data_IF_910667536577
#
_entry.id   IF_910667536577
#
_cell.length_a   1.000
_cell.length_b   1.000
_cell.length_c   1.000
_cell.angle_alpha   90.00
_cell.angle_beta   90.00
_cell.angle_gamma   90.00
#
_symmetry.space_group_name_H-M   'P 1'
#
loop_
_entity.id
_entity.type
_entity.pdbx_description
1 polymer ?
#
# COMPACT_ATOMS: atom_id res chain seq x y z
N UNK A 1 -32.97 5.96 -10.64
CA UNK A 1 -32.84 5.09 -10.78
C UNK A 1 -31.31 3.82 -10.38
N UNK A 2 -31.14 3.31 -9.81
CA UNK A 2 -29.77 2.41 -9.80
C UNK A 2 -30.15 1.36 -10.67
N UNK A 3 -28.78 0.80 -11.35
CA UNK A 3 -28.43 -0.17 -12.59
C UNK A 3 -29.60 -1.45 -11.86
N UNK A 4 -29.27 -1.80 -10.74
CA UNK A 4 -30.11 -3.07 -10.28
C UNK A 4 -31.41 -2.72 -10.36
N UNK A 5 -32.27 -1.82 -9.76
CA UNK A 5 -33.50 -1.38 -9.93
C UNK A 5 -34.39 -1.30 -11.53
N UNK A 6 -33.23 -0.88 -11.98
CA UNK A 6 -33.61 -1.27 -13.87
C UNK A 6 -33.42 -2.41 -13.97
N UNK A 7 -32.84 -3.32 -13.86
CA UNK A 7 -33.24 -5.05 -13.92
C UNK A 7 -34.01 -5.32 -13.20
N UNK A 8 -34.37 -5.03 -12.36
CA UNK A 8 -35.19 -5.99 -11.58
C UNK A 8 -37.00 -5.36 -11.91
N UNK A 9 -37.13 -4.06 -12.74
CA UNK A 9 -38.20 -3.51 -13.35
C UNK A 9 -38.26 -4.44 -14.90
N UNK A 10 -36.97 -4.73 -15.52
CA UNK A 10 -37.28 -5.88 -16.87
C UNK A 10 -37.60 -7.30 -16.19
N UNK A 11 -36.77 -7.68 -15.06
CA UNK A 11 -37.17 -8.99 -14.78
C UNK A 11 -38.98 -9.36 -14.55
N UNK A 12 -39.87 -8.12 -14.16
CA UNK A 12 -40.89 -8.01 -13.75
C UNK A 12 -42.04 -8.08 -15.00
N UNK A 13 -40.98 -6.79 -15.92
CA UNK A 13 -41.87 -6.68 -17.47
C UNK A 13 -41.78 -7.69 -18.11
N UNK A 14 -40.52 -9.03 -18.11
CA UNK A 14 -40.38 -9.97 -18.82
C UNK A 14 -41.22 -11.15 -18.26
N UNK A 15 -41.17 -11.20 -16.94
CA UNK A 15 -42.26 -11.97 -16.09
C UNK A 15 -43.67 -12.21 -16.57
N UNK A 16 -44.54 -10.61 -17.25
CA UNK A 16 -45.42 -10.28 -17.90
C UNK A 16 -45.48 -10.93 -19.18
N UNK A 17 -44.32 -11.24 -19.58
CA UNK A 17 -44.36 -11.95 -20.88
C UNK A 17 -44.28 -10.65 -22.06
N UNK A 18 -44.05 -9.35 -21.71
CA UNK A 18 -43.54 -8.39 -22.70
C UNK A 18 -42.47 -8.79 -23.65
N UNK A 19 -42.30 -8.29 -24.55
CA UNK A 19 -41.44 -8.84 -25.67
C UNK A 19 -40.10 -7.17 -25.31
N UNK A 20 -39.11 -7.78 -25.86
CA UNK A 20 -37.84 -6.42 -25.11
C UNK A 20 -37.83 -5.42 -25.89
N UNK A 21 -38.68 -4.89 -27.24
CA UNK A 21 -38.75 -3.97 -28.20
C UNK A 21 -40.09 -3.18 -26.89
N UNK A 22 -40.92 -3.91 -26.58
CA UNK A 22 -42.05 -2.96 -25.61
C UNK A 22 -41.67 -2.76 -24.22
N UNK A 23 -40.97 -3.38 -23.62
CA UNK A 23 -39.68 -3.25 -22.88
C UNK A 23 -38.80 -2.00 -22.98
N UNK A 24 -38.19 -1.80 -23.68
CA UNK A 24 -37.38 -0.76 -24.09
C UNK A 24 -38.35 0.34 -24.25
N UNK A 25 -39.27 0.18 -25.18
CA UNK A 25 -40.66 1.65 -25.48
C UNK A 25 -41.18 2.28 -24.01
N UNK A 26 -41.68 1.31 -23.02
CA UNK A 26 -42.13 1.14 -21.85
C UNK A 26 -41.49 2.09 -20.91
N UNK A 27 -40.22 1.28 -20.78
CA UNK A 27 -38.58 2.22 -20.14
C UNK A 27 -38.87 3.45 -20.89
N UNK A 28 -38.48 3.94 -21.56
CA UNK A 28 -38.77 5.03 -22.82
C UNK A 28 -39.39 6.12 -22.23
N UNK A 29 -40.66 5.90 -22.30
CA UNK A 29 -41.68 6.71 -22.10
C UNK A 29 -41.73 6.94 -20.45
N UNK A 30 -41.45 6.02 -19.63
CA UNK A 30 -41.00 6.04 -17.95
C UNK A 30 -40.34 7.31 -17.81
N UNK A 31 -39.33 6.76 -18.05
CA UNK A 31 -37.92 7.51 -17.96
C UNK A 31 -37.41 8.39 -19.39
N UNK A 32 -37.46 9.76 -18.65
CA UNK A 32 -37.08 10.64 -19.96
C UNK A 32 -35.90 10.62 -20.60
N UNK A 33 -34.70 9.65 -19.44
CA UNK A 33 -33.23 9.07 -19.55
C UNK A 33 -33.10 7.78 -20.99
N UNK A 34 -32.38 7.83 -21.60
CA UNK A 34 -32.38 7.36 -22.77
C UNK A 34 -31.88 5.68 -21.74
N UNK A 35 -32.88 4.49 -21.57
CA UNK A 35 -32.85 3.07 -21.47
C UNK A 35 -31.31 3.07 -21.70
N UNK A 36 -30.95 1.79 -20.56
CA UNK A 36 -29.75 1.34 -21.08
C UNK A 36 -29.95 0.15 -22.21
N UNK A 37 -28.92 -0.19 -23.26
CA UNK A 37 -28.91 -0.91 -24.27
C UNK A 37 -29.01 -1.84 -23.99
N UNK A 38 -28.70 -2.18 -22.54
CA UNK A 38 -28.70 -3.71 -22.34
C UNK A 38 -29.80 -4.19 -21.83
N UNK A 39 -30.96 -3.89 -22.22
CA UNK A 39 -32.48 -4.42 -22.31
C UNK A 39 -32.78 -5.81 -22.48
N UNK A 40 -32.28 -5.70 -23.76
CA UNK A 40 -31.81 -6.66 -24.60
C UNK A 40 -30.85 -7.80 -24.04
N UNK A 41 -29.93 -7.72 -23.65
CA UNK A 41 -28.97 -8.51 -22.81
C UNK A 41 -29.57 -9.25 -21.32
N UNK A 42 -29.88 -8.57 -20.89
CA UNK A 42 -31.32 -8.74 -19.63
C UNK A 42 -32.37 -9.95 -19.43
N UNK A 43 -32.90 -9.63 -20.69
CA UNK A 43 -34.16 -10.53 -21.03
C UNK A 43 -33.70 -11.69 -22.10
N UNK A 44 -32.78 -11.98 -22.54
CA UNK A 44 -31.97 -13.16 -22.94
C UNK A 44 -31.21 -13.81 -21.57
N UNK A 45 -30.46 -13.16 -21.10
CA UNK A 45 -30.49 -13.46 -18.82
C UNK A 45 -31.09 -14.37 -18.63
N UNK A 46 -32.83 -13.48 -18.77
CA UNK A 46 -33.27 -14.48 -18.00
C UNK A 46 -34.44 -15.52 -18.70
N UNK A 47 -34.11 -15.50 -20.15
CA UNK A 47 -34.64 -16.62 -20.80
C UNK A 47 -33.71 -17.56 -20.42
N UNK A 48 -32.31 -17.27 -20.03
CA UNK A 48 -31.39 -18.49 -20.21
C UNK A 48 -31.43 -18.78 -18.60
N UNK A 49 -32.33 -18.69 -17.70
CA UNK A 49 -32.91 -18.86 -16.82
C UNK A 49 -31.85 -18.27 -14.97
N UNK A 50 -31.87 -17.51 -15.49
CA UNK A 50 -30.73 -16.16 -14.56
C UNK A 50 -32.31 -15.89 -13.42
N UNK A 51 -31.70 -15.54 -12.28
CA UNK A 51 -33.15 -14.52 -10.96
C UNK A 51 -32.61 -14.17 -10.81
N UNK A 52 -31.14 -13.62 -10.24
CA UNK A 52 -30.42 -12.45 -9.78
C UNK A 52 -30.57 -11.34 -10.49
N UNK A 53 -30.90 -10.10 -10.22
CA UNK A 53 -30.35 -8.68 -10.83
C UNK A 53 -29.00 -8.41 -10.26
N UNK A 54 -28.84 -8.95 -9.36
CA UNK A 54 -27.09 -8.20 -8.87
C UNK A 54 -25.91 -8.65 -9.88
N UNK A 55 -24.97 -7.79 -10.10
CA UNK A 55 -23.93 -8.49 -10.86
C UNK A 55 -22.97 -9.81 -10.44
N UNK A 56 -22.64 -10.15 -10.94
CA UNK A 56 -21.71 -11.65 -10.84
C UNK A 56 -20.49 -11.10 -10.44
N UNK A 57 -19.95 -11.98 -9.33
CA UNK A 57 -18.09 -11.46 -9.22
C UNK A 57 -17.50 -11.14 -9.98
N UNK A 58 -17.15 -10.25 -10.89
CA UNK A 58 -16.49 -10.01 -11.86
C UNK A 58 -14.82 -10.02 -11.61
N UNK A 59 -14.30 -11.10 -12.57
CA UNK A 59 -13.15 -11.94 -12.52
C UNK A 59 -12.64 -10.22 -12.36
N UNK A 60 -11.74 -9.64 -11.41
CA UNK A 60 -11.16 -8.97 -11.89
C UNK A 60 -9.58 -8.87 -12.54
N UNK A 61 -8.80 -7.89 -13.37
CA UNK A 61 -7.31 -8.40 -13.96
C UNK A 61 -6.64 -9.44 -12.60
N UNK A 62 -6.14 -10.39 -13.26
CA UNK A 62 -5.43 -11.45 -11.72
C UNK A 62 -4.25 -10.32 -11.97
N UNK A 63 -3.96 -10.29 -10.47
CA UNK A 63 -2.07 -10.07 -10.05
C UNK A 63 -1.48 -11.12 -10.45
N UNK A 64 -1.61 -11.79 -11.36
CA UNK A 64 -0.76 -13.22 -12.07
C UNK A 64 0.97 -12.89 -11.94
N UNK A 65 1.19 -11.72 -11.86
CA UNK A 65 2.38 -11.58 -11.74
C UNK A 65 3.18 -11.80 -10.61
N UNK A 66 2.07 -12.09 -8.91
CA UNK A 66 2.01 -12.50 -8.10
C UNK A 66 2.52 -13.91 -7.94
N UNK A 67 3.15 -14.62 -8.21
CA UNK A 67 3.15 -16.70 -7.64
C UNK A 67 3.73 -16.22 -6.08
N UNK A 68 3.06 -17.28 -5.39
CA UNK A 68 3.62 -17.31 -3.84
C UNK A 68 5.37 -17.48 -4.40
N UNK A 69 5.63 -17.92 -4.82
CA UNK A 69 7.65 -17.72 -5.26
C UNK A 69 7.55 -16.36 -4.42
N UNK A 70 7.50 -15.31 -5.60
CA UNK A 70 7.90 -14.36 -5.64
C UNK A 70 7.08 -13.37 -4.10
N UNK A 71 6.12 -13.77 -3.72
CA UNK A 71 5.67 -13.36 -2.43
C UNK A 71 6.45 -13.59 -1.50
N UNK A 72 7.40 -15.14 -1.51
CA UNK A 72 7.97 -15.36 -0.22
C UNK A 72 9.25 -14.40 -0.83
N UNK A 73 9.80 -14.33 -1.96
CA UNK A 73 11.51 -13.68 -2.30
C UNK A 73 11.08 -12.22 -1.56
N UNK A 74 10.08 -11.46 -2.07
CA UNK A 74 9.77 -10.02 -1.38
C UNK A 74 9.67 -10.15 -0.09
N UNK A 75 9.15 -10.95 0.44
CA UNK A 75 9.32 -11.43 2.27
C UNK A 75 10.33 -11.17 2.89
N UNK A 76 11.20 -12.06 2.51
CA UNK A 76 12.36 -12.42 2.78
C UNK A 76 13.69 -11.35 2.70
N UNK A 77 13.21 -11.00 1.16
CA UNK A 77 14.53 -9.72 1.50
C UNK A 77 13.96 -8.53 2.48
N UNK A 78 12.41 -7.94 2.76
CA UNK A 78 12.04 -7.35 3.28
C UNK A 78 12.78 -7.93 4.88
N UNK A 79 12.45 -8.82 5.83
CA UNK A 79 12.66 -9.69 6.46
C UNK A 79 14.28 -9.82 7.22
N UNK A 80 15.06 -9.24 5.86
CA UNK A 80 16.54 -9.70 5.77
C UNK A 80 17.15 -8.12 6.02
N UNK A 81 16.57 -7.56 5.46
CA UNK A 81 16.77 -5.66 5.77
C UNK A 81 15.40 -5.06 5.11
N UNK A 82 15.25 -4.28 6.24
CA UNK A 82 14.21 -3.67 6.62
C UNK A 82 14.35 -2.18 6.18
N UNK A 83 15.53 -1.79 5.15
CA UNK A 83 15.53 -0.50 4.64
C UNK A 83 15.62 -0.24 3.09
N UNK A 84 15.28 -1.68 3.12
CA UNK A 84 15.39 -1.94 1.55
C UNK A 84 14.70 -0.93 0.61
N UNK A 85 14.84 -0.09 -0.52
CA UNK A 85 14.36 0.98 -0.98
C UNK A 85 13.68 0.24 -2.07
N UNK A 86 12.58 0.59 -2.25
CA UNK A 86 11.58 0.23 -3.61
C UNK A 86 12.30 -0.39 -4.77
N UNK A 87 13.03 0.54 -5.08
CA UNK A 87 13.91 0.36 -6.43
C UNK A 87 15.00 -0.87 -5.99
N UNK A 88 15.53 -1.12 -5.18
CA UNK A 88 16.19 -2.36 -5.03
C UNK A 88 15.25 -3.48 -4.80
N UNK A 89 14.22 -3.64 -4.58
CA UNK A 89 13.62 -4.61 -4.35
C UNK A 89 12.85 -4.79 -5.75
N UNK A 90 12.56 -3.85 -6.53
CA UNK A 90 11.68 -3.88 -8.30
C UNK A 90 13.48 -4.53 -8.79
N UNK A 91 14.95 -4.16 -8.60
CA UNK A 91 15.51 -4.88 -9.39
C UNK A 91 15.88 -6.15 -8.61
N UNK A 92 15.61 -6.60 -7.71
CA UNK A 92 16.48 -7.81 -7.50
C UNK A 92 15.40 -8.75 -7.45
N UNK A 93 14.16 -8.80 -7.78
CA UNK A 93 13.12 -9.41 -7.93
C UNK A 93 12.25 -9.48 -9.55
N UNK A 94 12.63 -8.30 -10.44
CA UNK A 94 12.84 -8.45 -11.93
C UNK A 94 10.74 -7.91 -11.84
N UNK A 95 9.92 -7.24 -11.00
CA UNK A 95 8.96 -7.19 -10.66
C UNK A 95 8.63 -5.80 -11.27
N UNK A 96 7.45 -5.64 -11.81
CA UNK A 96 7.17 -3.85 -12.04
C UNK A 96 6.74 -3.06 -10.35
N UNK A 97 6.91 -2.53 -10.46
CA UNK A 97 7.02 -1.28 -8.86
C UNK A 97 5.14 -1.15 -8.43
N UNK A 98 4.71 -1.26 -9.40
CA UNK A 98 3.11 -1.47 -9.11
C UNK A 98 2.60 -2.77 -8.11
N UNK A 99 3.04 -3.98 -8.71
CA UNK A 99 3.07 -5.29 -8.03
C UNK A 99 3.75 -5.59 -6.96
N UNK A 100 4.68 -4.73 -6.58
CA UNK A 100 5.70 -4.59 -5.43
C UNK A 100 4.77 -4.14 -3.95
N UNK A 101 4.38 -3.09 -4.45
CA UNK A 101 3.58 -2.12 -3.35
C UNK A 101 2.38 -2.86 -3.50
N UNK A 102 1.38 -3.62 -4.60
CA UNK A 102 0.11 -4.64 -4.03
C UNK A 102 0.80 -5.55 -2.98
N UNK A 103 2.01 -6.56 -3.70
CA UNK A 103 2.26 -7.68 -2.74
C UNK A 103 2.52 -7.01 -1.39
N UNK A 104 3.18 -5.84 -1.21
CA UNK A 104 3.88 -5.49 0.79
C UNK A 104 2.25 -4.77 1.11
N UNK A 105 1.67 -4.16 0.54
CA UNK A 105 0.03 -3.86 1.22
C UNK A 105 -0.79 -4.72 1.44
N UNK A 106 -1.15 -5.38 0.16
CA UNK A 106 -2.53 -6.51 0.15
C UNK A 106 -1.65 -7.42 0.55
N UNK A 107 -1.15 -8.21 0.43
CA UNK A 107 -0.85 -9.80 0.79
C UNK A 107 -0.01 -9.95 2.24
N UNK A 108 1.23 -9.03 2.15
CA UNK A 108 2.01 -8.70 3.43
C UNK A 108 1.37 -7.58 4.58
N UNK A 109 0.12 -6.77 4.16
CA UNK A 109 -0.40 -6.46 5.05
C UNK A 109 0.65 -4.84 6.05
N UNK A 110 1.71 -4.41 5.23
CA UNK A 110 2.14 -3.59 5.46
C UNK A 110 1.94 -2.04 5.17
N UNK A 111 1.38 -1.59 6.00
CA UNK A 111 0.93 -0.22 6.02
C UNK A 111 1.87 1.14 6.08
N UNK A 112 3.24 0.55 6.59
CA UNK A 112 4.70 1.49 6.90
C UNK A 112 5.59 0.92 6.36
N UNK A 113 6.42 1.17 5.41
CA UNK A 113 7.91 0.70 5.36
C UNK A 113 8.29 1.83 6.01
N UNK A 114 8.41 1.25 7.25
CA UNK A 114 9.12 2.58 8.47
C UNK A 114 10.43 2.49 8.41
N UNK A 115 11.17 3.52 7.70
CA UNK A 115 12.68 3.27 7.96
C UNK A 115 13.05 3.18 9.90
N UNK A 116 13.01 1.97 10.09
CA UNK A 116 13.20 2.20 11.71
C UNK A 116 14.96 2.67 11.65
N UNK A 117 15.21 3.60 12.34
CA UNK A 117 15.72 4.64 13.16
C UNK A 117 16.68 4.28 12.34
N UNK A 118 16.95 5.98 11.45
CA UNK A 118 18.55 6.21 11.48
C UNK A 118 19.50 6.22 12.63
N UNK A 119 21.04 5.46 11.99
CA UNK A 119 22.09 5.57 12.59
C UNK A 119 22.05 7.28 13.51
N UNK A 120 21.01 7.18 14.94
CA UNK A 120 21.65 8.51 15.70
C UNK A 120 22.83 8.42 16.33
N UNK A 121 23.51 9.08 15.82
CA UNK A 121 24.83 9.18 16.57
C UNK A 121 24.89 10.52 17.35
N UNK A 122 25.12 10.41 18.95
CA UNK A 122 24.76 10.73 19.81
C UNK A 122 26.38 11.86 19.79
N UNK A 123 26.33 12.75 19.76
CA UNK A 123 27.60 13.82 20.22
C UNK A 123 27.42 14.27 21.52
N UNK A 124 28.25 13.56 22.57
CA UNK A 124 28.07 14.03 24.25
C UNK A 124 29.28 14.57 24.85
N UNK A 125 29.06 15.67 25.47
CA UNK A 125 29.97 16.06 25.71
C UNK A 125 30.92 15.59 27.00
N UNK A 126 31.97 15.68 27.64
CA UNK A 126 33.08 14.88 28.22
C UNK A 126 32.68 15.46 29.71
N UNK A 127 31.15 16.38 29.95
CA UNK A 127 31.04 16.17 31.03
C UNK A 127 30.52 14.78 32.24
N UNK A 128 30.93 15.13 33.14
CA UNK A 128 30.96 13.87 34.44
C UNK A 128 29.65 13.20 34.43
N UNK A 129 28.43 14.30 33.93
CA UNK A 129 27.14 13.98 34.65
C UNK A 129 27.01 12.46 33.30
N UNK A 130 27.53 12.87 32.22
CA UNK A 130 27.46 11.79 30.65
C UNK A 130 28.18 10.81 30.43
N UNK A 131 29.62 11.08 31.10
CA UNK A 131 30.29 9.70 31.37
C UNK A 131 29.85 8.29 32.50
N UNK A 132 29.19 8.84 33.14
CA UNK A 132 28.60 7.81 34.19
C UNK A 132 28.31 6.51 33.81
N UNK A 133 27.98 5.61 34.71
CA UNK A 133 27.73 4.13 34.08
C UNK A 133 26.29 3.82 33.97
N UNK A 134 25.32 4.38 34.70
CA UNK A 134 24.35 4.67 34.75
C UNK A 134 23.68 5.47 33.15
N UNK A 135 23.79 6.29 32.80
CA UNK A 135 23.59 6.75 31.32
C UNK A 135 24.02 5.84 30.37
N UNK A 136 25.51 5.28 30.22
CA UNK A 136 26.28 4.69 29.72
C UNK A 136 25.54 2.97 29.45
N UNK A 137 25.02 2.59 30.74
CA UNK A 137 24.32 1.15 30.05
C UNK A 137 23.09 1.67 29.72
N UNK A 138 22.41 2.72 29.75
CA UNK A 138 21.24 2.86 28.99
C UNK A 138 21.49 3.04 27.67
N UNK A 139 22.66 3.38 26.98
CA UNK A 139 23.00 3.91 25.65
C UNK A 139 23.07 2.54 25.32
N UNK A 140 24.38 1.89 25.43
CA UNK A 140 24.07 0.32 25.38
C UNK A 140 22.95 -0.29 25.08
N UNK A 141 22.24 -0.31 26.13
CA UNK A 141 21.07 -1.05 26.18
C UNK A 141 20.02 -0.77 24.50
N UNK A 142 20.23 0.79 24.27
CA UNK A 142 19.59 0.85 23.21
C UNK A 142 20.23 1.13 21.80
N UNK A 143 21.46 0.15 21.82
CA UNK A 143 23.02 0.13 21.01
C UNK A 143 23.13 1.21 19.98
N UNK A 144 23.18 2.86 20.69
CA UNK A 144 23.51 3.49 20.03
C UNK A 144 25.25 3.53 20.22
N UNK A 145 25.95 4.37 19.12
CA UNK A 145 27.31 4.31 18.86
C UNK A 145 27.32 5.67 19.34
N UNK A 146 28.58 5.96 20.45
CA UNK A 146 29.02 6.96 21.03
C UNK A 146 30.28 7.23 19.56
N UNK A 147 30.23 8.77 19.31
CA UNK A 147 31.91 8.93 18.56
C UNK A 147 32.71 9.21 19.65
N UNK A 148 33.66 8.58 19.01
CA UNK A 148 35.58 8.97 20.01
C UNK A 148 35.26 11.06 19.95
N UNK A 149 35.73 11.51 21.34
CA UNK A 149 35.91 13.04 21.11
C UNK A 149 37.92 13.06 21.13
N UNK A 150 37.79 14.49 20.29
CA UNK A 150 39.14 14.49 20.64
C UNK A 150 39.24 14.68 22.55
N UNK A 151 40.51 14.79 22.75
CA UNK A 151 41.21 15.35 23.97
C UNK A 151 40.63 17.07 24.37
N UNK A 152 40.31 17.34 25.25
CA UNK A 152 39.30 18.63 25.61
C UNK A 152 40.49 19.46 25.35
N UNK A 153 39.73 20.44 24.49
CA UNK A 153 40.75 22.01 23.99
C UNK A 153 40.32 22.73 25.35
N UNK A 154 40.41 23.76 26.01
CA UNK A 154 40.40 24.12 27.09
C UNK A 154 39.25 25.60 26.68
N UNK A 155 39.85 25.98 25.58
CA UNK A 155 39.12 27.21 24.80
C UNK A 155 37.80 27.64 23.99
N UNK A 156 38.03 25.66 23.27
CA UNK A 156 36.61 25.87 22.94
C UNK A 156 35.42 24.90 23.66
N UNK A 157 34.58 26.21 24.39
CA UNK A 157 33.38 25.35 25.17
C UNK A 157 32.10 25.31 23.85
N UNK A 158 31.36 23.97 23.47
CA UNK A 158 30.40 24.17 23.64
C UNK A 158 29.48 24.02 24.21
N UNK A 159 28.55 25.11 25.27
CA UNK A 159 27.32 24.37 25.42
C UNK A 159 26.62 24.22 24.31
N UNK A 160 25.67 23.16 24.56
CA UNK A 160 24.40 22.03 23.13
C UNK A 160 25.12 21.36 23.10
N UNK A 161 24.05 19.98 23.31
CA UNK A 161 24.40 18.99 22.73
C UNK A 161 23.79 18.97 21.58
N UNK A 162 23.96 19.21 20.38
CA UNK A 162 23.93 19.03 19.04
C UNK A 162 23.47 17.21 18.48
N UNK A 163 22.52 16.73 18.83
CA UNK A 163 21.76 15.77 17.85
C UNK A 163 22.32 15.94 16.27
N UNK A 164 23.18 15.60 15.98
CA UNK A 164 23.59 15.63 14.39
C UNK A 164 22.41 14.61 13.65
N UNK A 165 22.21 14.64 13.13
CA UNK A 165 21.17 14.21 12.19
C UNK A 165 21.99 13.73 10.90
N UNK A 166 23.04 12.57 10.71
CA UNK A 166 23.44 12.55 9.35
C UNK A 166 22.24 12.48 8.01
N UNK A 167 22.64 13.09 7.56
CA UNK A 167 21.92 13.02 6.35
C UNK A 167 22.99 12.71 5.44
N UNK A 168 22.72 11.79 4.51
CA UNK A 168 23.75 11.17 3.80
C UNK A 168 24.40 12.43 2.58
N UNK A 169 25.71 11.95 2.23
CA UNK A 169 26.44 12.61 1.14
C UNK A 169 27.30 13.82 1.76
N UNK A 170 28.63 13.48 2.13
CA UNK A 170 29.93 14.28 1.99
C UNK A 170 30.68 13.43 1.95
N UNK A 171 31.63 13.06 0.57
CA UNK A 171 32.42 12.51 0.06
C UNK A 171 33.01 14.41 -0.21
N UNK A 172 34.68 14.13 0.57
CA UNK A 172 35.55 15.31 -0.21
C UNK A 172 36.28 16.33 1.16
N UNK A 173 37.72 16.26 1.08
CA UNK A 173 39.01 15.77 0.29
C UNK A 173 39.95 15.67 1.13
#
# INVERSE_FOLDING_TARGET
MEKNEFRAVIKHLHMKSLMPKEIKAELNNVHSISVPATVYNWVNEFKCGRTSTCDAPHSGRPIEAATPEIIDKVHDIVLTDQRVKMRELVETTGISHGTVISILHKQLGMKKLVPMKKKVLFHQDNARIYTCPAPMAKFNEFRYKLLPHSAYSPDLAPHWIKCIELKGDYVEK
#
